data_IF_531581749950
#
_entry.id   IF_531581749950
#
_cell.length_a   1.000
_cell.length_b   1.000
_cell.length_c   1.000
_cell.angle_alpha   90.00
_cell.angle_beta   90.00
_cell.angle_gamma   90.00
#
_symmetry.space_group_name_H-M   'P 1'
#
loop_
_entity.id
_entity.type
_entity.pdbx_description
1 polymer ?
#
# COMPACT_ATOMS: atom_id res chain seq x y z
N UNK A 1 27.64 -17.51 17.23
CA UNK A 1 26.47 -18.32 17.21
C UNK A 1 26.38 -18.40 18.80
N UNK A 2 25.39 -17.81 19.40
CA UNK A 2 25.73 -18.05 20.76
C UNK A 2 24.44 -19.04 20.91
N UNK A 3 24.42 -20.40 21.53
CA UNK A 3 23.82 -21.57 21.97
C UNK A 3 22.53 -20.99 22.14
N UNK A 4 21.08 -21.24 21.47
CA UNK A 4 19.46 -21.38 22.16
C UNK A 4 19.73 -21.95 23.66
N UNK A 5 19.39 -21.15 24.88
CA UNK A 5 18.67 -21.43 25.65
C UNK A 5 18.17 -23.12 25.85
N UNK A 6 18.30 -23.88 26.77
CA UNK A 6 17.35 -24.78 26.86
C UNK A 6 16.25 -24.81 26.97
N UNK A 7 15.15 -24.90 26.51
CA UNK A 7 13.73 -24.79 26.91
C UNK A 7 13.38 -25.52 27.83
N UNK A 8 12.54 -24.43 28.52
CA UNK A 8 11.77 -24.40 30.20
C UNK A 8 10.55 -25.09 29.50
N UNK A 9 9.78 -25.89 29.47
CA UNK A 9 8.67 -26.08 29.22
C UNK A 9 7.73 -26.69 30.33
N UNK A 10 8.38 -26.40 31.40
CA UNK A 10 7.93 -26.93 32.76
C UNK A 10 6.60 -28.19 32.77
N UNK A 11 7.22 -29.25 32.02
CA UNK A 11 6.26 -30.30 31.34
C UNK A 11 5.81 -30.27 30.66
N UNK A 12 5.05 -29.48 29.95
CA UNK A 12 4.63 -28.86 28.74
C UNK A 12 5.63 -29.54 27.48
N UNK A 13 4.90 -29.89 26.88
CA UNK A 13 5.15 -29.83 24.80
C UNK A 13 6.28 -28.86 24.68
N UNK A 14 7.40 -28.98 23.60
CA UNK A 14 7.65 -27.95 23.39
C UNK A 14 7.49 -26.98 22.81
N UNK A 15 6.73 -27.54 21.55
CA UNK A 15 5.67 -26.55 20.94
C UNK A 15 4.63 -25.66 21.49
N UNK A 16 3.87 -26.40 22.47
CA UNK A 16 2.94 -25.37 23.40
C UNK A 16 3.64 -24.44 24.76
N UNK A 17 4.74 -25.06 24.71
CA UNK A 17 5.76 -23.62 25.24
C UNK A 17 6.10 -22.78 24.72
N UNK A 18 6.59 -22.74 23.73
CA UNK A 18 7.23 -22.16 22.64
C UNK A 18 5.71 -20.80 22.05
N UNK A 19 4.95 -21.40 21.92
CA UNK A 19 3.41 -20.00 21.87
C UNK A 19 3.19 -19.31 23.29
N UNK A 20 3.11 -20.01 24.29
CA UNK A 20 3.07 -19.55 25.63
C UNK A 20 3.89 -18.25 25.70
N UNK A 21 5.44 -18.51 25.58
CA UNK A 21 6.43 -17.58 25.21
C UNK A 21 5.96 -16.82 24.84
N UNK A 22 5.48 -16.73 23.40
CA UNK A 22 5.18 -16.00 22.51
C UNK A 22 4.15 -14.58 23.10
N UNK A 23 3.40 -15.48 23.43
CA UNK A 23 1.88 -14.45 23.99
C UNK A 23 2.76 -13.94 25.07
N UNK A 24 3.65 -13.83 26.09
CA UNK A 24 4.09 -13.19 26.99
C UNK A 24 5.12 -12.40 26.66
N UNK A 25 5.45 -12.42 24.91
CA UNK A 25 6.78 -11.34 24.25
C UNK A 25 7.92 -12.02 25.05
N UNK A 26 8.11 -13.42 25.38
CA UNK A 26 9.20 -13.44 25.48
C UNK A 26 9.93 -14.40 24.02
N UNK A 27 10.31 -13.92 23.21
CA UNK A 27 10.60 -14.19 21.90
C UNK A 27 11.92 -15.41 21.85
N UNK A 28 12.72 -15.20 22.94
CA UNK A 28 14.09 -16.10 23.02
C UNK A 28 13.66 -17.52 23.11
N UNK A 29 12.78 -17.36 24.17
CA UNK A 29 12.79 -18.63 24.78
C UNK A 29 11.87 -18.63 24.09
N UNK A 30 10.62 -18.25 23.82
CA UNK A 30 9.66 -19.28 22.74
C UNK A 30 10.40 -19.91 21.07
N UNK A 31 11.52 -19.10 21.14
CA UNK A 31 12.44 -19.74 19.57
C UNK A 31 13.20 -20.79 20.11
N UNK A 32 13.74 -20.66 21.21
CA UNK A 32 14.12 -21.99 22.21
C UNK A 32 13.19 -22.93 22.48
N UNK A 33 12.61 -23.14 22.08
CA UNK A 33 10.97 -24.18 22.44
C UNK A 33 10.68 -24.34 21.28
N UNK A 34 10.36 -23.81 19.93
CA UNK A 34 9.84 -23.88 19.18
C UNK A 34 11.40 -25.09 18.40
N UNK A 35 12.14 -24.46 18.34
CA UNK A 35 13.87 -25.18 18.43
C UNK A 35 13.99 -26.35 18.95
N UNK A 36 13.40 -26.63 20.27
CA UNK A 36 13.85 -27.75 20.85
C UNK A 36 12.78 -28.79 20.11
N UNK A 37 11.00 -28.02 20.04
CA UNK A 37 10.01 -28.71 19.42
C UNK A 37 10.72 -29.46 17.86
N UNK A 38 11.38 -28.92 16.88
CA UNK A 38 11.66 -28.96 15.70
C UNK A 38 12.67 -30.26 15.99
N UNK A 39 13.51 -30.44 16.83
CA UNK A 39 14.55 -31.23 16.88
C UNK A 39 13.97 -32.16 17.33
N UNK A 40 12.85 -32.54 18.55
CA UNK A 40 12.60 -33.71 18.66
C UNK A 40 11.65 -34.46 17.01
N UNK A 41 10.79 -33.84 16.65
CA UNK A 41 9.78 -33.77 15.64
C UNK A 41 10.31 -33.09 14.32
N UNK A 42 11.37 -33.68 13.28
CA UNK A 42 11.86 -32.82 11.93
C UNK A 42 10.88 -32.19 11.25
N UNK A 43 10.01 -32.90 11.14
CA UNK A 43 8.99 -33.15 9.86
C UNK A 43 7.83 -32.70 10.63
N UNK A 44 7.62 -31.88 11.78
CA UNK A 44 6.10 -31.05 12.31
C UNK A 44 6.75 -29.71 11.62
N UNK A 45 5.51 -29.73 10.94
CA UNK A 45 5.44 -28.42 10.48
C UNK A 45 5.40 -27.05 10.90
N UNK A 46 4.04 -27.25 11.82
CA UNK A 46 3.92 -26.41 13.19
C UNK A 46 5.32 -26.08 13.77
N UNK A 47 5.96 -27.05 14.04
CA UNK A 47 7.35 -26.39 15.14
C UNK A 47 8.78 -25.66 13.96
N UNK A 48 8.41 -25.42 13.06
CA UNK A 48 9.35 -25.04 12.12
C UNK A 48 8.35 -23.91 11.57
N UNK A 49 6.80 -23.67 11.83
CA UNK A 49 5.98 -22.46 11.78
C UNK A 49 6.29 -21.45 13.13
N UNK A 50 6.17 -22.09 14.12
CA UNK A 50 6.13 -21.22 15.15
C UNK A 50 7.71 -21.00 15.44
N UNK A 51 8.82 -21.59 15.16
CA UNK A 51 10.04 -21.42 14.96
C UNK A 51 10.42 -19.75 14.27
N UNK A 52 9.45 -19.79 13.00
CA UNK A 52 9.31 -18.75 12.06
C UNK A 52 9.04 -17.12 12.48
N UNK A 53 7.86 -17.68 13.32
CA UNK A 53 7.49 -16.48 14.43
C UNK A 53 7.92 -15.89 15.38
N UNK A 54 8.76 -16.61 15.99
CA UNK A 54 9.44 -15.91 16.87
C UNK A 54 10.67 -15.86 16.76
N UNK A 55 11.26 -15.84 15.07
CA UNK A 55 12.09 -15.41 14.69
C UNK A 55 12.08 -13.84 13.90
N UNK A 56 10.78 -13.84 13.52
CA UNK A 56 10.32 -12.74 13.19
C UNK A 56 10.07 -11.95 13.96
N UNK A 57 9.60 -12.09 15.15
CA UNK A 57 9.23 -11.24 16.34
C UNK A 57 11.00 -10.54 16.85
N UNK A 58 12.32 -11.54 16.62
CA UNK A 58 13.44 -10.85 17.10
C UNK A 58 13.83 -10.05 15.96
N UNK A 59 13.67 -9.64 14.79
CA UNK A 59 13.87 -9.55 13.55
C UNK A 59 14.82 -10.43 13.11
N UNK A 60 14.51 -11.20 12.96
CA UNK A 60 15.72 -12.28 12.18
C UNK A 60 15.53 -12.86 11.20
N UNK A 61 14.82 -11.86 10.07
CA UNK A 61 14.27 -12.21 8.69
C UNK A 61 14.79 -13.07 8.07
N UNK A 62 15.89 -13.28 7.65
CA UNK A 62 16.36 -14.36 6.59
C UNK A 62 16.04 -15.91 7.60
N UNK A 63 16.12 -16.26 8.66
CA UNK A 63 15.96 -17.46 9.43
C UNK A 63 14.77 -17.24 9.27
N UNK A 64 13.37 -16.34 9.57
CA UNK A 64 12.41 -16.19 9.72
C UNK A 64 11.80 -17.34 8.24
N UNK A 65 12.20 -16.50 7.14
CA UNK A 65 12.02 -17.18 6.16
C UNK A 65 12.16 -18.83 5.22
N UNK A 66 13.67 -19.11 6.09
CA UNK A 66 14.10 -20.73 6.00
C UNK A 66 13.23 -21.52 6.72
N UNK A 67 12.61 -20.75 8.15
CA UNK A 67 11.88 -21.53 9.34
C UNK A 67 10.50 -21.76 8.20
N UNK A 68 9.90 -20.88 7.46
CA UNK A 68 8.32 -20.89 6.93
C UNK A 68 8.68 -21.89 5.59
N UNK A 69 9.49 -21.49 5.46
CA UNK A 69 10.12 -22.29 3.68
C UNK A 69 9.92 -24.04 4.04
N UNK A 70 10.70 -24.21 5.39
CA UNK A 70 11.04 -25.61 5.65
C UNK A 70 9.84 -26.08 6.36
N UNK A 71 8.43 -25.33 7.10
CA UNK A 71 7.17 -25.93 7.55
C UNK A 71 6.54 -26.22 6.07
N UNK A 72 6.55 -24.81 5.50
CA UNK A 72 5.74 -25.07 3.87
C UNK A 72 6.70 -26.94 2.92
N UNK A 73 7.54 -26.83 3.50
CA UNK A 73 8.22 -27.80 2.66
C UNK A 73 7.68 -29.27 2.97
N UNK A 74 7.47 -29.15 4.48
CA UNK A 74 6.94 -30.46 4.98
C UNK A 74 5.55 -30.29 4.87
N UNK A 75 4.38 -29.33 5.19
CA UNK A 75 3.09 -29.52 5.24
C UNK A 75 2.91 -28.20 3.94
N UNK A 76 2.41 -27.80 2.71
CA UNK A 76 2.30 -26.90 1.94
C UNK A 76 0.99 -26.18 2.17
N UNK A 77 0.11 -27.08 3.34
CA UNK A 77 -1.04 -26.26 3.78
C UNK A 77 -1.13 -25.53 4.97
N UNK A 78 0.25 -25.91 5.57
CA UNK A 78 0.09 -25.21 7.08
C UNK A 78 -0.24 -24.17 7.24
N UNK A 79 -1.00 -24.14 8.03
CA UNK A 79 -2.01 -22.46 8.08
C UNK A 79 -1.11 -21.47 8.71
N UNK A 80 -0.69 -22.14 10.22
CA UNK A 80 0.28 -20.74 11.01
C UNK A 80 1.51 -20.83 10.14
N UNK A 81 2.42 -21.14 9.23
CA UNK A 81 3.14 -20.97 8.04
C UNK A 81 2.50 -19.67 7.05
N UNK A 82 1.96 -20.41 6.26
CA UNK A 82 0.87 -19.13 5.44
C UNK A 82 1.01 -18.05 6.17
N UNK A 83 0.41 -17.84 6.80
CA UNK A 83 0.39 -17.07 7.75
C UNK A 83 1.00 -16.03 8.22
N UNK A 84 2.15 -16.74 8.63
CA UNK A 84 3.23 -16.20 9.23
C UNK A 84 4.05 -15.85 7.98
N UNK A 85 4.15 -16.57 6.93
CA UNK A 85 4.37 -15.98 5.25
C UNK A 85 4.20 -14.70 5.24
N UNK A 86 3.08 -14.71 5.10
CA UNK A 86 2.12 -13.68 4.48
C UNK A 86 2.39 -12.47 5.62
N UNK A 87 2.22 -12.49 7.10
CA UNK A 87 3.08 -11.28 7.68
C UNK A 87 3.83 -10.90 7.61
N UNK A 88 4.95 -11.64 7.45
CA UNK A 88 6.38 -11.35 7.50
C UNK A 88 6.55 -10.66 6.01
N UNK A 89 6.21 -10.80 4.63
CA UNK A 89 6.43 -10.40 3.69
C UNK A 89 5.24 -8.96 3.39
N UNK A 90 4.27 -9.23 4.35
CA UNK A 90 3.83 -8.09 3.78
C UNK A 90 3.25 -6.73 4.83
N UNK A 91 4.04 -7.21 5.95
CA UNK A 91 3.92 -6.36 6.89
C UNK A 91 5.03 -5.67 8.00
N UNK A 92 6.20 -6.82 8.01
CA UNK A 92 7.18 -6.61 9.24
C UNK A 92 8.29 -6.55 7.61
N UNK A 93 8.81 -7.18 6.58
CA UNK A 93 9.59 -6.45 5.60
C UNK A 93 8.92 -5.08 5.39
N UNK A 94 10.44 -4.40 5.03
CA UNK A 94 9.52 -2.93 3.98
C UNK A 94 9.30 -3.74 2.39
N UNK A 95 8.46 -2.77 2.41
CA UNK A 95 7.01 -2.76 1.40
C UNK A 95 8.08 -2.64 -0.23
N UNK A 96 7.64 -3.52 -0.75
CA UNK A 96 8.16 -3.27 -1.90
C UNK A 96 7.52 -4.42 -3.35
N UNK A 97 6.57 -3.61 -4.42
CA UNK A 97 5.51 -5.01 -5.02
C UNK A 97 5.98 -6.15 -4.79
N UNK A 98 6.72 -6.75 -5.16
CA UNK A 98 7.68 -8.25 -4.77
C UNK A 98 6.88 -8.85 -3.55
N UNK A 99 7.27 -7.82 -2.87
CA UNK A 99 7.12 -8.54 -1.49
C UNK A 99 5.71 -8.90 -1.06
N UNK A 100 4.65 -7.35 -1.91
CA UNK A 100 3.53 -7.29 -1.12
C UNK A 100 2.78 -7.98 -2.13
N UNK A 101 3.21 -8.80 -3.42
CA UNK A 101 2.33 -9.74 -4.40
C UNK A 101 3.03 -11.08 -3.48
N UNK A 102 3.69 -11.60 -3.10
CA UNK A 102 4.26 -12.72 -2.26
C UNK A 102 3.25 -12.53 -0.92
N UNK A 103 3.00 -11.70 0.16
CA UNK A 103 2.14 -11.51 0.76
C UNK A 103 0.86 -11.78 0.65
N UNK A 104 0.38 -11.84 -0.44
CA UNK A 104 -0.95 -11.57 -0.90
C UNK A 104 -1.06 -13.09 -1.17
N UNK A 105 -0.65 -13.38 -1.95
CA UNK A 105 -0.18 -15.24 -2.61
C UNK A 105 -0.30 -16.05 -1.50
N UNK A 106 0.36 -14.96 -0.35
CA UNK A 106 0.46 -16.64 1.15
C UNK A 106 -0.63 -16.55 1.19
N UNK A 107 -1.09 -15.22 1.64
CA UNK A 107 -2.53 -15.26 2.74
C UNK A 107 -3.78 -15.74 1.67
N UNK A 108 -4.20 -15.83 0.74
CA UNK A 108 -4.79 -16.25 -0.79
C UNK A 108 -4.83 -17.90 -0.33
N UNK A 109 -3.69 -18.10 -0.23
CA UNK A 109 -3.45 -19.83 -0.36
C UNK A 109 -3.73 -20.29 1.18
N UNK A 110 -3.73 -19.28 2.27
CA UNK A 110 -4.17 -19.55 3.66
C UNK A 110 -5.75 -20.10 3.61
N UNK A 111 -6.22 -18.77 2.83
CA UNK A 111 -7.32 -18.71 2.41
C UNK A 111 -8.36 -19.91 2.00
N UNK A 112 -7.75 -20.36 1.03
CA UNK A 112 -8.16 -21.30 0.13
C UNK A 112 -7.58 -23.17 0.48
N UNK A 113 -6.89 -23.11 1.74
CA UNK A 113 -6.66 -24.42 2.45
C UNK A 113 -8.46 -24.73 2.84
N UNK A 114 -8.61 -26.03 2.82
CA UNK A 114 -9.80 -26.61 3.40
C UNK A 114 -9.81 -26.76 4.70
N UNK A 115 -8.90 -27.28 5.40
CA UNK A 115 -8.51 -27.06 7.20
C UNK A 115 -8.09 -26.03 7.66
N UNK A 116 -8.05 -24.71 7.41
CA UNK A 116 -7.63 -23.71 7.61
C UNK A 116 -8.31 -23.05 9.05
N UNK A 117 -7.89 -23.71 10.04
CA UNK A 117 -8.88 -23.19 11.55
C UNK A 117 -9.60 -21.69 11.29
N UNK A 118 -10.68 -21.75 11.43
CA UNK A 118 -11.71 -20.51 11.50
C UNK A 118 -11.00 -19.47 12.15
N UNK A 119 -10.42 -19.50 13.25
CA UNK A 119 -9.74 -18.69 14.12
C UNK A 119 -8.59 -18.18 13.51
N UNK A 120 -8.12 -18.34 12.24
CA UNK A 120 -7.02 -17.46 11.48
C UNK A 120 -7.51 -17.32 10.17
N UNK A 121 -8.66 -17.12 9.48
CA UNK A 121 -9.31 -16.17 8.46
C UNK A 121 -9.29 -14.80 9.02
N UNK A 122 -9.58 -14.51 9.55
CA UNK A 122 -9.74 -13.34 10.36
C UNK A 122 -7.86 -12.63 9.96
N UNK A 123 -7.38 -13.21 10.57
CA UNK A 123 -6.17 -12.64 10.33
C UNK A 123 -5.21 -12.45 8.78
N UNK A 124 -5.60 -13.71 8.00
CA UNK A 124 -4.92 -13.97 6.52
C UNK A 124 -5.87 -13.13 5.28
N UNK A 125 -7.31 -12.91 6.05
CA UNK A 125 -7.73 -11.84 4.92
C UNK A 125 -7.46 -10.23 5.48
N UNK A 126 -6.91 -10.12 6.96
CA UNK A 126 -6.64 -8.84 6.85
C UNK A 126 -5.00 -8.58 6.32
N UNK A 127 -4.32 -9.28 6.51
CA UNK A 127 -2.90 -9.48 5.73
C UNK A 127 -3.37 -9.29 4.53
N UNK A 128 -4.16 -10.44 4.08
CA UNK A 128 -4.30 -9.78 2.44
C UNK A 128 -4.89 -8.39 1.77
N UNK A 129 -5.93 -7.99 2.84
CA UNK A 129 -6.23 -6.51 2.27
C UNK A 129 -5.32 -5.66 2.56
N UNK A 130 -4.38 -5.70 3.53
CA UNK A 130 -3.21 -5.24 3.53
C UNK A 130 -2.13 -5.03 2.31
N UNK A 131 -1.36 -6.03 2.07
CA UNK A 131 -0.90 -6.44 0.63
C UNK A 131 -2.03 -5.80 -0.74
N UNK A 132 -3.05 -6.07 -0.61
CA UNK A 132 -3.80 -5.51 -1.79
C UNK A 132 -4.16 -3.81 -1.71
N UNK A 133 -4.28 -3.30 -0.62
CA UNK A 133 -4.03 -2.22 -0.85
C UNK A 133 -2.90 -1.28 -1.46
N UNK A 134 -1.66 -2.02 -0.58
CA UNK A 134 -0.18 -1.56 -1.44
C UNK A 134 0.03 -1.76 -2.60
N UNK A 135 -0.36 -3.36 -3.16
CA UNK A 135 -0.61 -3.56 -4.68
C UNK A 135 -1.52 -2.74 -5.59
N UNK A 136 -2.40 -1.69 -4.66
CA UNK A 136 -3.42 -0.45 -5.60
C UNK A 136 -4.45 -1.30 -5.95
N UNK A 137 -4.32 -3.05 -5.37
CA UNK A 137 -5.64 -3.39 -6.20
C UNK A 137 -6.55 -3.51 -5.27
N UNK A 138 -7.78 -2.74 -5.18
CA UNK A 138 -8.52 -1.91 -4.17
C UNK A 138 -9.87 -2.65 -4.18
N UNK A 139 -10.29 -3.28 -5.13
CA UNK A 139 -11.66 -4.09 -4.94
C UNK A 139 -11.24 -5.54 -4.03
N UNK A 140 -10.22 -5.99 -4.00
CA UNK A 140 -9.68 -7.27 -3.86
C UNK A 140 -9.28 -6.93 -2.19
N UNK A 141 -9.03 -5.66 -1.94
CA UNK A 141 -9.36 -5.36 -0.21
C UNK A 141 -10.55 -4.98 0.12
N UNK A 142 -10.78 -4.58 -0.39
CA UNK A 142 -12.63 -4.19 -0.20
C UNK A 142 -13.21 -5.80 0.21
N UNK A 143 -12.85 -6.60 -0.84
CA UNK A 143 -13.55 -8.23 -0.27
C UNK A 143 -13.18 -9.00 1.16
N UNK A 144 -11.37 -8.58 1.08
CA UNK A 144 -10.62 -8.92 2.21
C UNK A 144 -11.08 -8.22 3.20
N UNK A 145 -11.29 -7.00 3.41
CA UNK A 145 -11.77 -6.55 5.31
C UNK A 145 -13.43 -6.78 4.92
N UNK A 146 -13.92 -6.68 4.28
CA UNK A 146 -15.02 -7.93 4.25
C UNK A 146 -15.32 -8.53 5.23
N UNK A 147 -14.70 -9.62 4.86
CA UNK A 147 -14.45 -11.15 5.55
C UNK A 147 -14.21 -10.90 7.00
N UNK A 148 -13.13 -9.94 7.69
CA UNK A 148 -12.58 -9.60 9.06
C UNK A 148 -14.09 -8.93 9.58
N UNK A 149 -14.71 -7.98 8.75
CA UNK A 149 -15.78 -6.97 9.43
C UNK A 149 -17.07 -8.11 9.45
N UNK A 150 -17.17 -8.92 9.06
CA UNK A 150 -18.19 -9.83 8.79
C UNK A 150 -18.20 -10.81 10.33
N UNK A 151 -16.78 -10.59 10.86
CA UNK A 151 -16.45 -11.58 12.26
C UNK A 151 -16.22 -10.48 13.14
N UNK A 152 -15.87 -9.27 13.11
CA UNK A 152 -15.13 -8.53 14.05
C UNK A 152 -15.77 -6.96 13.37
N UNK A 153 -16.65 -6.80 13.07
CA UNK A 153 -17.45 -5.59 13.17
C UNK A 153 -16.77 -4.56 13.69
N UNK A 154 -15.69 -4.45 14.46
CA UNK A 154 -15.09 -3.64 15.61
C UNK A 154 -13.67 -3.13 15.30
N UNK A 155 -13.22 -4.47 14.35
CA UNK A 155 -11.97 -4.40 13.59
C UNK A 155 -11.47 -2.83 13.24
N UNK A 156 -10.49 -1.94 14.12
CA UNK A 156 -10.22 -0.58 13.81
C UNK A 156 -9.29 -0.83 12.74
N UNK A 157 -8.38 -1.84 12.29
CA UNK A 157 -7.52 -1.98 11.38
C UNK A 157 -8.33 -2.43 10.11
N UNK A 158 -9.39 -3.49 9.88
CA UNK A 158 -9.88 -3.60 9.08
C UNK A 158 -10.56 -2.39 8.45
N UNK A 159 -11.59 -1.94 9.01
CA UNK A 159 -11.75 -0.40 8.83
C UNK A 159 -11.07 0.42 8.27
N UNK A 160 -9.68 0.47 8.39
CA UNK A 160 -9.10 1.98 7.67
C UNK A 160 -8.67 0.97 6.54
N UNK A 161 -7.61 -0.40 6.57
CA UNK A 161 -7.69 -0.68 4.84
C UNK A 161 -9.25 -1.38 4.34
N UNK A 162 -10.48 -0.95 4.58
CA UNK A 162 -11.51 -0.95 3.90
C UNK A 162 -11.85 0.74 3.48
N UNK A 163 -11.38 1.63 4.23
CA UNK A 163 -11.72 3.10 4.04
C UNK A 163 -10.66 3.66 3.32
N UNK A 164 -9.41 3.11 3.01
CA UNK A 164 -8.53 3.26 1.73
C UNK A 164 -8.83 2.21 0.93
N UNK A 165 -8.90 1.59 0.56
CA UNK A 165 -10.03 0.94 0.09
C UNK A 165 -10.96 1.55 -1.33
N UNK A 166 -12.07 1.80 -0.32
CA UNK A 166 -13.36 2.88 -0.64
C UNK A 166 -12.47 4.02 -1.17
N UNK A 167 -11.63 4.94 -1.13
CA UNK A 167 -11.01 5.95 -1.08
C UNK A 167 -10.72 5.88 -2.45
N UNK A 168 -9.24 4.49 -3.32
CA UNK A 168 -8.98 4.53 -4.27
C UNK A 168 -9.85 3.86 -4.99
N UNK A 169 -11.91 3.38 -5.07
CA UNK A 169 -12.20 2.99 -5.62
C UNK A 169 -13.18 4.37 -6.02
N UNK A 170 -12.88 5.62 -5.15
CA UNK A 170 -13.51 6.89 -5.59
C UNK A 170 -15.33 6.85 -4.69
N UNK A 171 -15.37 5.63 -4.02
CA UNK A 171 -16.19 5.81 -3.01
C UNK A 171 -16.03 6.67 -1.63
N UNK A 172 -16.13 8.00 -1.88
CA UNK A 172 -15.98 9.18 -1.17
C UNK A 172 -16.88 9.60 -0.33
N UNK A 173 -18.36 8.98 0.00
CA UNK A 173 -19.04 8.89 0.73
C UNK A 173 -18.67 8.07 1.86
N UNK A 174 -18.73 6.82 1.25
CA UNK A 174 -18.54 5.64 2.08
C UNK A 174 -16.90 5.59 2.91
N UNK A 175 -15.98 6.01 2.00
CA UNK A 175 -14.59 6.03 2.36
C UNK A 175 -14.71 7.34 4.00
N UNK A 176 -15.61 8.92 3.59
CA UNK A 176 -15.66 9.61 4.44
C UNK A 176 -16.60 9.17 5.63
N UNK A 177 -17.36 8.18 5.60
CA UNK A 177 -18.18 7.90 6.49
C UNK A 177 -17.13 6.66 7.57
N UNK A 178 -16.51 5.87 6.76
CA UNK A 178 -15.27 5.15 7.81
C UNK A 178 -14.45 5.52 8.36
N UNK A 179 -13.80 6.64 7.51
CA UNK A 179 -12.01 7.53 8.48
C UNK A 179 -13.00 8.11 9.28
N UNK A 180 -14.24 8.96 9.37
CA UNK A 180 -14.64 9.79 10.56
C UNK A 180 -15.13 8.34 11.64
N UNK A 181 -15.18 7.31 11.02
CA UNK A 181 -15.29 6.84 12.91
C UNK A 181 -13.51 6.39 13.48
N UNK A 182 -12.43 6.52 12.86
CA UNK A 182 -11.48 6.10 13.49
C UNK A 182 -10.52 7.27 13.62
N UNK A 183 -10.80 8.51 13.82
CA UNK A 183 -10.25 9.56 14.51
C UNK A 183 -10.11 10.03 15.96
N UNK A 184 -10.79 8.68 16.38
CA UNK A 184 -10.15 8.67 18.31
C UNK A 184 -9.13 7.43 18.40
N UNK A 185 -8.87 6.31 17.18
CA UNK A 185 -7.60 5.31 17.05
C UNK A 185 -6.31 6.48 16.85
N UNK A 186 -5.62 5.47 18.44
CA UNK A 186 -4.49 6.64 18.49
C UNK A 186 -3.55 5.75 17.57
N UNK A 187 -4.09 4.60 17.18
CA UNK A 187 -2.89 4.23 15.78
C UNK A 187 -3.34 4.52 14.68
N UNK A 188 -4.58 4.52 14.40
CA UNK A 188 -4.79 5.34 12.43
C UNK A 188 -5.79 6.63 13.02
N UNK A 189 -5.60 7.55 13.85
CA UNK A 189 -6.24 8.95 13.98
C UNK A 189 -5.50 10.18 12.94
N UNK A 190 -4.32 9.58 12.56
CA UNK A 190 -3.37 10.37 12.28
C UNK A 190 -3.63 10.52 10.53
N UNK A 191 -3.53 9.53 10.04
CA UNK A 191 -3.79 9.16 8.74
C UNK A 191 -5.61 9.07 8.32
N UNK A 192 -5.96 8.68 8.89
CA UNK A 192 -7.43 9.18 9.20
C UNK A 192 -8.05 10.75 9.16
N UNK A 193 -6.85 11.35 9.37
CA UNK A 193 -7.26 12.95 9.67
C UNK A 193 -6.64 13.81 8.22
N UNK A 194 -5.80 12.95 7.54
CA UNK A 194 -5.04 12.77 6.54
C UNK A 194 -6.44 13.04 5.73
N UNK A 195 -6.85 11.48 5.50
CA UNK A 195 -7.77 11.18 4.29
C UNK A 195 -8.94 12.15 4.09
N UNK A 196 -9.72 12.50 5.37
CA UNK A 196 -10.97 13.37 5.69
C UNK A 196 -10.02 14.69 4.92
N UNK A 197 -9.21 15.26 5.29
CA UNK A 197 -8.64 16.54 4.55
C UNK A 197 -8.59 15.95 3.04
N UNK A 198 -8.12 15.17 2.40
CA UNK A 198 -8.15 15.30 1.15
C UNK A 198 -9.57 14.97 0.36
N UNK A 199 -10.61 14.28 1.05
CA UNK A 199 -12.28 14.29 0.64
C UNK A 199 -12.50 15.58 0.86
N UNK A 200 -12.26 16.73 1.70
CA UNK A 200 -12.72 17.81 1.76
C UNK A 200 -12.00 18.26 0.86
N UNK A 201 -11.41 18.46 0.52
CA UNK A 201 -10.78 19.37 -0.54
C UNK A 201 -11.36 19.12 -2.26
N UNK A 202 -12.12 17.71 -2.00
CA UNK A 202 -12.25 17.78 -3.97
C UNK A 202 -13.72 18.19 -3.76
N UNK A 203 -14.31 18.21 -2.63
CA UNK A 203 -15.55 19.08 -1.99
C UNK A 203 -15.26 20.58 -2.16
N UNK A 204 -14.09 20.94 -2.22
CA UNK A 204 -13.68 22.66 -2.33
C UNK A 204 -14.24 23.30 -1.47
N UNK A 205 -14.03 22.14 0.15
CA UNK A 205 -13.89 22.92 1.71
C UNK A 205 -12.58 22.88 2.24
N UNK A 206 -12.11 23.71 1.76
CA UNK A 206 -10.70 23.84 1.98
C UNK A 206 -10.33 24.25 3.40
N UNK A 207 -11.09 25.16 3.80
CA UNK A 207 -10.79 25.66 5.35
C UNK A 207 -11.01 24.27 6.25
N UNK A 208 -12.18 23.36 5.95
CA UNK A 208 -12.45 22.38 6.79
C UNK A 208 -11.04 21.17 6.87
N UNK A 209 -10.76 21.35 5.42
CA UNK A 209 -9.47 20.10 4.99
C UNK A 209 -8.20 20.55 5.70
N UNK A 210 -7.88 21.76 5.47
CA UNK A 210 -6.94 22.51 6.33
C UNK A 210 -7.10 21.71 7.67
N UNK A 211 -7.99 22.31 8.46
CA UNK A 211 -8.07 21.68 10.17
C UNK A 211 -7.78 20.14 10.48
N UNK A 212 -8.10 19.86 9.70
CA UNK A 212 -7.93 17.92 9.29
C UNK A 212 -6.42 17.40 8.78
N UNK A 213 -5.49 18.48 8.01
CA UNK A 213 -4.41 18.30 7.47
C UNK A 213 -3.29 18.68 9.09
N UNK A 214 -3.95 19.66 9.41
CA UNK A 214 -3.01 20.07 10.89
C UNK A 214 -3.10 19.38 12.15
N UNK A 215 -4.49 18.37 12.21
CA UNK A 215 -4.05 17.08 13.12
C UNK A 215 -3.37 15.94 12.70
N UNK A 216 -3.58 16.00 11.04
CA UNK A 216 -2.71 14.12 10.83
C UNK A 216 -1.34 14.95 11.48
N UNK A 217 -1.09 16.48 10.54
CA UNK A 217 0.58 16.28 11.17
C UNK A 217 1.28 17.00 12.64
N UNK A 218 0.09 17.30 13.71
CA UNK A 218 -0.08 17.14 14.65
C UNK A 218 0.51 15.60 15.23
N UNK A 219 -0.57 14.89 14.78
CA UNK A 219 -0.40 13.86 15.58
C UNK A 219 0.54 12.65 15.07
N UNK A 220 1.26 12.90 14.07
CA UNK A 220 1.94 12.11 12.95
C UNK A 220 3.18 12.94 12.34
N UNK A 221 3.80 14.16 12.53
CA UNK A 221 4.77 14.90 11.81
C UNK A 221 5.88 14.64 10.75
N UNK A 222 6.30 13.30 10.88
CA UNK A 222 7.47 12.68 9.92
C UNK A 222 6.34 11.70 8.94
N UNK A 223 5.07 11.59 9.21
CA UNK A 223 4.47 10.81 8.11
C UNK A 223 3.74 12.18 7.47
N UNK A 224 3.71 13.22 7.76
CA UNK A 224 2.66 14.24 7.42
C UNK A 224 3.33 15.60 7.34
N UNK A 225 4.24 15.57 6.30
CA UNK A 225 4.96 17.31 6.72
C UNK A 225 3.91 18.03 6.09
N UNK A 226 4.82 19.49 6.09
CA UNK A 226 3.68 20.40 5.21
C UNK A 226 4.10 20.34 4.09
N UNK A 227 3.37 20.35 2.78
CA UNK A 227 3.77 19.69 1.56
C UNK A 227 4.41 21.20 1.29
N UNK A 228 5.96 21.34 0.00
CA UNK A 228 5.86 22.43 -0.85
C UNK A 228 4.92 23.38 -1.68
N UNK A 229 3.68 23.73 -1.60
CA UNK A 229 2.68 23.76 -1.85
C UNK A 229 2.76 25.92 -2.65
N UNK A 230 3.10 25.54 -4.13
CA UNK A 230 3.26 26.61 -4.65
C UNK A 230 2.24 27.16 -5.12
N UNK A 231 2.24 28.62 -4.91
CA UNK A 231 0.87 29.31 -5.61
C UNK A 231 0.92 28.75 -6.89
N UNK A 232 -0.65 29.20 -7.78
CA UNK A 232 -1.46 28.23 -9.16
C UNK A 232 -0.62 28.93 -10.42
N UNK A 233 -0.03 30.43 -9.82
CA UNK A 233 0.45 31.21 -10.94
C UNK A 233 2.13 30.61 -11.15
N UNK A 234 3.08 30.36 -9.80
CA UNK A 234 4.24 29.78 -9.54
C UNK A 234 3.92 28.26 -10.12
N UNK A 235 3.50 27.24 -10.10
CA UNK A 235 3.20 25.91 -10.38
C UNK A 235 2.89 26.04 -12.16
N UNK A 236 2.10 26.76 -12.46
CA UNK A 236 1.87 27.05 -14.19
C UNK A 236 3.45 27.15 -14.44
N UNK A 237 4.26 27.88 -14.06
CA UNK A 237 5.42 28.61 -14.05
C UNK A 237 6.23 27.43 -14.43
N UNK A 238 6.54 26.66 -13.37
CA UNK A 238 7.53 25.55 -13.52
C UNK A 238 7.11 24.52 -14.47
N UNK A 239 5.63 24.03 -14.61
CA UNK A 239 4.99 23.43 -15.93
C UNK A 239 6.08 23.62 -17.07
N UNK A 240 5.59 24.81 -17.41
CA UNK A 240 6.14 25.82 -18.84
C UNK A 240 8.18 25.67 -18.61
N UNK A 241 8.35 25.84 -17.78
CA UNK A 241 9.79 25.38 -17.75
C UNK A 241 9.98 23.98 -18.04
N UNK A 242 9.16 23.58 -17.68
CA UNK A 242 9.99 21.93 -17.31
C UNK A 242 9.41 20.90 -19.31
N UNK A 243 8.85 21.62 -19.60
CA UNK A 243 8.24 21.28 -21.26
C UNK A 243 9.26 22.37 -21.82
N UNK A 244 9.92 23.46 -21.69
CA UNK A 244 10.85 24.57 -22.63
C UNK A 244 12.10 23.28 -22.62
N UNK A 245 12.02 22.56 -21.14
CA UNK A 245 13.26 21.69 -21.09
C UNK A 245 13.59 20.81 -21.65
N UNK A 246 12.04 19.92 -22.46
CA UNK A 246 12.74 18.86 -23.10
C UNK A 246 13.42 18.86 -23.83
N UNK A 247 13.71 17.76 -24.39
CA UNK A 247 14.10 17.27 -25.35
C UNK A 247 13.28 17.79 -27.12
N UNK A 248 14.22 18.57 -28.01
CA UNK A 248 13.50 18.53 -29.35
C UNK A 248 12.37 17.67 -29.99
N UNK A 249 12.84 16.28 -29.72
CA UNK A 249 11.68 15.61 -30.16
C UNK A 249 10.34 15.51 -29.51
N UNK A 250 10.37 15.24 -28.14
CA UNK A 250 9.21 15.12 -27.36
C UNK A 250 8.64 16.75 -26.94
N UNK A 251 9.28 17.78 -27.43
CA UNK A 251 8.39 18.75 -27.73
C UNK A 251 7.91 19.12 -28.84
N UNK A 252 8.06 18.28 -29.91
CA UNK A 252 7.30 18.08 -31.61
C UNK A 252 6.13 17.45 -30.97
N UNK A 253 6.48 16.43 -29.91
CA UNK A 253 5.06 15.23 -29.58
C UNK A 253 4.21 16.35 -29.41
N UNK A 254 4.44 17.14 -28.26
CA UNK A 254 3.15 18.03 -27.81
C UNK A 254 2.67 18.90 -28.91
N UNK A 255 3.29 18.97 -29.73
CA UNK A 255 2.87 20.11 -30.96
C UNK A 255 1.14 19.91 -30.81
N UNK A 256 0.65 20.80 -30.67
CA UNK A 256 -1.28 20.71 -30.15
C UNK A 256 -1.63 19.61 -29.34
N UNK A 257 -0.74 19.50 -28.21
CA UNK A 257 -1.21 18.70 -27.33
C UNK A 257 -1.23 19.71 -25.63
N UNK A 258 -1.69 20.33 -25.24
CA UNK A 258 -2.11 21.46 -24.02
C UNK A 258 -1.57 20.66 -23.20
N UNK A 259 -0.44 21.06 -22.42
CA UNK A 259 0.12 20.58 -21.02
C UNK A 259 -0.21 21.86 -20.05
N UNK A 260 -2.12 21.69 -19.15
CA UNK A 260 -2.25 22.09 -18.25
C UNK A 260 -1.60 21.43 -16.73
N UNK A 261 -2.22 22.93 -15.80
CA UNK A 261 -2.17 22.11 -14.45
C UNK A 261 -3.39 22.69 -13.73
N UNK A 262 -3.53 21.55 -13.17
CA UNK A 262 -5.01 21.89 -12.27
C UNK A 262 -4.95 21.35 -10.86
N UNK A 263 -5.40 21.73 -9.74
CA UNK A 263 -5.89 21.36 -8.35
C UNK A 263 -5.52 20.09 -8.02
N UNK A 264 -6.65 19.16 -9.02
CA UNK A 264 -6.68 17.61 -8.16
C UNK A 264 -7.77 16.93 -9.43
N UNK A 265 -7.68 15.96 -9.67
CA UNK A 265 -8.42 14.90 -10.92
C UNK A 265 -10.01 15.03 -10.82
N UNK A 266 -10.14 15.48 -11.60
CA UNK A 266 -11.85 15.42 -11.84
C UNK A 266 -12.28 13.84 -11.87
N UNK A 267 -13.77 13.90 -11.22
CA UNK A 267 -14.72 12.82 -10.75
C UNK A 267 -14.18 11.99 -12.41
N UNK A 268 -14.38 12.23 -13.42
CA UNK A 268 -14.68 12.20 -14.64
C UNK A 268 -13.94 11.54 -15.37
N UNK A 269 -12.61 11.95 -14.79
CA UNK A 269 -11.39 11.38 -15.30
C UNK A 269 -10.85 10.02 -14.43
N UNK A 270 -11.09 9.86 -13.20
CA UNK A 270 -10.88 9.02 -12.13
C UNK A 270 -11.37 8.03 -12.70
N UNK A 271 -12.98 7.91 -13.33
CA UNK A 271 -14.39 6.86 -13.09
C UNK A 271 -13.83 6.56 -14.68
N UNK A 272 -13.43 7.11 -15.77
CA UNK A 272 -13.24 6.78 -16.89
C UNK A 272 -12.81 5.17 -17.47
N UNK A 273 -12.31 4.72 -16.42
CA UNK A 273 -11.76 3.41 -16.47
C UNK A 273 -11.65 2.15 -15.74
N UNK A 274 -12.13 1.28 -15.64
CA UNK A 274 -12.01 0.18 -14.46
C UNK A 274 -11.11 -0.59 -14.45
N UNK A 275 -10.90 -0.85 -12.84
CA UNK A 275 -10.92 -0.05 -11.65
C UNK A 275 -10.23 1.41 -12.17
N UNK A 276 -11.17 2.33 -11.39
CA UNK A 276 -11.22 3.70 -11.24
C UNK A 276 -9.46 4.11 -11.18
N UNK A 277 -8.61 5.32 -11.55
CA UNK A 277 -7.73 5.60 -11.13
C UNK A 277 -7.58 6.30 -9.91
N UNK A 278 -6.53 5.79 -9.52
CA UNK A 278 -5.97 6.47 -8.00
C UNK A 278 -6.37 7.98 -7.70
N UNK A 279 -7.89 8.28 -6.61
CA UNK A 279 -7.21 10.08 -6.68
C UNK A 279 -6.67 10.67 -5.99
N UNK A 280 -5.12 10.36 -6.17
CA UNK A 280 -3.89 10.89 -5.37
C UNK A 280 -3.03 10.60 -7.03
N UNK A 281 -3.12 10.25 -8.11
CA UNK A 281 -2.59 10.75 -9.61
C UNK A 281 -2.05 11.70 -9.24
N UNK A 282 -0.46 11.86 -9.91
CA UNK A 282 0.13 13.53 -9.60
C UNK A 282 -0.13 14.39 -11.32
N UNK A 283 -0.28 13.16 -12.44
CA UNK A 283 -0.45 13.82 -13.38
C UNK A 283 -1.70 12.72 -14.79
N UNK A 284 -2.33 13.24 -15.70
CA UNK A 284 -3.10 12.50 -16.41
C UNK A 284 -2.56 12.69 -17.83
N UNK A 285 -2.39 11.70 -19.21
CA UNK A 285 -2.67 11.79 -20.15
C UNK A 285 -4.03 11.20 -20.67
N UNK A 286 -4.71 12.24 -21.29
CA UNK A 286 -6.07 12.42 -22.06
C UNK A 286 -6.06 11.95 -23.52
N UNK A 287 -6.66 11.12 -23.95
CA UNK A 287 -6.91 10.95 -25.37
C UNK A 287 -5.86 9.72 -25.86
N UNK A 288 -6.23 9.00 -27.62
CA UNK A 288 -5.51 8.11 -27.79
C UNK A 288 -3.74 8.37 -28.35
N UNK A 289 -3.01 7.25 -28.18
CA UNK A 289 -1.30 7.82 -28.32
C UNK A 289 -1.45 7.67 -29.70
N UNK A 290 0.20 9.00 -30.04
CA UNK A 290 0.41 9.33 -31.68
C UNK A 290 0.26 8.18 -32.24
N UNK A 291 0.31 6.78 -32.05
CA UNK A 291 0.16 5.93 -33.03
C UNK A 291 -1.51 5.83 -33.80
N UNK A 292 -2.60 6.44 -33.05
CA UNK A 292 -3.45 6.51 -32.96
C UNK A 292 -3.78 7.17 -33.56
N UNK A 293 -5.23 7.72 -34.33
CA UNK A 293 -5.58 8.80 -35.15
C UNK A 293 -6.95 9.31 -33.94
N UNK A 294 -6.99 10.26 -33.75
CA UNK A 294 -7.78 11.40 -33.09
C UNK A 294 -9.53 10.99 -33.87
N UNK A 295 -10.56 10.70 -33.13
CA UNK A 295 -11.70 10.58 -34.22
C UNK A 295 -12.81 11.76 -33.96
N UNK A 296 -12.40 12.63 -33.38
CA UNK A 296 -12.76 14.18 -33.21
C UNK A 296 -13.99 14.61 -32.45
N UNK A 297 -14.09 13.14 -31.55
CA UNK A 297 -14.94 13.29 -30.93
C UNK A 297 -14.81 14.78 -29.84
N UNK A 298 -13.30 14.61 -29.25
CA UNK A 298 -12.83 15.75 -28.27
C UNK A 298 -12.60 16.75 -28.87
N UNK A 299 -11.99 17.91 -28.11
CA UNK A 299 -11.51 18.75 -28.80
C UNK A 299 -10.75 20.00 -27.18
N UNK A 300 -9.43 19.71 -26.97
CA UNK A 300 -8.51 19.37 -27.98
C UNK A 300 -8.17 17.96 -27.40
N UNK A 301 -7.98 16.77 -28.80
CA UNK A 301 -8.50 15.91 -28.92
C UNK A 301 -7.06 14.97 -27.94
N UNK A 302 -6.02 15.29 -27.63
CA UNK A 302 -5.17 14.99 -26.41
C UNK A 302 -4.47 16.08 -25.67
N UNK A 303 -4.41 15.57 -24.52
CA UNK A 303 -3.77 17.17 -23.31
C UNK A 303 -3.51 16.14 -22.39
N UNK A 304 -2.33 16.82 -21.81
CA UNK A 304 -1.78 16.28 -20.65
C UNK A 304 -1.85 17.32 -19.03
N UNK A 305 -2.08 16.62 -18.05
CA UNK A 305 -2.84 17.85 -17.45
C UNK A 305 -1.50 16.95 -15.99
N UNK A 306 -1.22 18.26 -14.84
CA UNK A 306 -0.72 17.81 -13.84
C UNK A 306 -1.31 18.38 -12.78
N UNK A 307 -1.47 17.38 -11.60
CA UNK A 307 -2.45 17.69 -10.43
C UNK A 307 -1.18 18.18 -9.06
N UNK A 308 -1.22 19.91 -9.04
CA UNK A 308 -0.86 20.44 -7.91
C UNK A 308 -0.68 20.25 -6.62
N UNK A 309 -1.55 20.07 -5.98
CA UNK A 309 -1.99 19.57 -4.81
C UNK A 309 -1.40 17.93 -4.65
N UNK A 310 -1.88 16.98 -6.07
CA UNK A 310 -1.04 16.10 -5.22
C UNK A 310 0.49 15.36 -5.18
N UNK A 311 1.19 16.39 -6.40
CA UNK A 311 2.42 16.37 -6.83
C UNK A 311 3.01 17.36 -5.20
N UNK A 312 2.30 18.47 -4.91
CA UNK A 312 2.94 18.67 -3.93
C UNK A 312 2.65 17.99 -2.55
N UNK A 313 2.22 17.18 -2.09
CA UNK A 313 2.13 16.21 -0.92
C UNK A 313 3.05 14.55 -1.16
N UNK A 314 3.37 14.78 -2.92
CA UNK A 314 4.41 13.39 -3.05
C UNK A 314 5.53 13.49 -2.69
N UNK A 315 5.84 15.00 -2.28
CA UNK A 315 7.21 15.38 -1.92
C UNK A 315 7.32 16.31 -0.50
N UNK A 316 8.71 16.34 -0.01
CA UNK A 316 8.83 17.17 0.98
C UNK A 316 9.52 18.83 1.00
N UNK A 317 10.59 18.51 -0.30
CA UNK A 317 11.04 19.72 -0.78
C UNK A 317 9.89 20.45 -2.22
N UNK A 318 10.58 21.78 -2.06
CA UNK A 318 10.13 22.33 -3.27
C UNK A 318 11.46 22.18 -4.41
N UNK A 319 12.49 21.48 -4.54
CA UNK A 319 13.41 21.09 -5.13
C UNK A 319 12.89 19.69 -5.93
N UNK A 320 12.57 18.75 -4.69
CA UNK A 320 11.85 17.75 -5.17
C UNK A 320 10.69 17.66 -6.16
N UNK A 321 9.96 19.00 -5.69
CA UNK A 321 8.72 19.39 -6.58
C UNK A 321 8.87 19.65 -7.83
N UNK A 322 9.78 19.88 -8.25
CA UNK A 322 10.23 20.60 -8.93
C UNK A 322 11.19 18.94 -10.15
N UNK A 323 11.43 18.24 -9.87
CA UNK A 323 11.98 16.61 -10.23
C UNK A 323 10.58 16.41 -10.59
N UNK A 324 9.92 15.86 -9.48
CA UNK A 324 8.34 15.30 -9.84
C UNK A 324 7.63 15.59 -10.89
N UNK A 325 7.37 17.13 -11.09
CA UNK A 325 6.90 17.65 -11.91
C UNK A 325 7.47 17.07 -13.37
N UNK A 326 9.21 17.09 -13.72
CA UNK A 326 9.87 16.80 -14.90
C UNK A 326 9.56 15.16 -14.78
N UNK A 327 9.78 14.46 -14.11
CA UNK A 327 9.24 13.08 -13.87
C UNK A 327 7.96 12.54 -14.10
N UNK A 328 6.96 13.33 -13.54
CA UNK A 328 5.17 12.86 -14.10
C UNK A 328 5.39 13.44 -15.65
N UNK A 329 5.29 14.42 -15.62
CA UNK A 329 5.70 15.06 -17.48
C UNK A 329 6.15 13.74 -18.32
N UNK A 330 7.00 13.42 -18.22
CA UNK A 330 7.61 12.51 -19.14
C UNK A 330 7.41 11.26 -19.39
N UNK A 331 6.40 10.81 -17.79
CA UNK A 331 5.84 9.26 -17.33
C UNK A 331 4.34 9.69 -18.52
N UNK A 332 3.94 10.68 -18.18
CA UNK A 332 2.26 11.45 -19.59
C UNK A 332 2.91 11.30 -20.98
N UNK A 333 4.03 11.88 -21.16
CA UNK A 333 4.16 11.78 -22.46
C UNK A 333 4.55 10.38 -22.98
N UNK A 334 5.63 9.41 -22.28
CA UNK A 334 5.30 8.22 -22.37
C UNK A 334 4.22 7.88 -22.98
N UNK A 335 2.93 7.58 -22.78
CA UNK A 335 1.81 7.43 -22.56
C UNK A 335 1.12 7.76 -24.20
N UNK A 336 1.40 8.79 -24.03
CA UNK A 336 1.42 9.86 -25.60
C UNK A 336 2.04 9.22 -26.47
N UNK A 337 3.23 8.48 -26.47
CA UNK A 337 3.78 7.81 -27.25
C UNK A 337 3.25 6.05 -27.18
N UNK A 338 2.48 5.76 -26.45
CA UNK A 338 2.35 4.88 -26.41
C UNK A 338 2.64 3.62 -25.91
N UNK A 339 3.67 3.98 -24.72
CA UNK A 339 4.29 3.04 -23.68
C UNK A 339 3.51 3.11 -22.74
N UNK A 340 3.57 1.66 -22.23
CA UNK A 340 3.08 1.16 -21.10
C UNK A 340 3.68 1.34 -19.87
N UNK A 341 2.76 1.36 -18.32
CA UNK A 341 3.46 1.24 -17.02
C UNK A 341 5.03 0.65 -17.24
N UNK A 342 5.47 -0.91 -17.22
CA UNK A 342 6.36 -1.34 -17.58
C UNK A 342 7.75 -0.97 -18.43
N UNK A 343 7.71 -0.27 -19.48
CA UNK A 343 8.56 0.47 -19.76
C UNK A 343 8.64 1.69 -19.37
N UNK A 344 7.72 2.48 -19.05
CA UNK A 344 8.00 3.70 -18.01
C UNK A 344 8.99 3.63 -16.63
N UNK A 345 7.98 2.48 -15.97
CA UNK A 345 9.11 1.68 -14.71
C UNK A 345 10.31 1.04 -14.88
N UNK A 346 10.91 0.73 -16.02
CA UNK A 346 12.08 0.39 -16.51
C UNK A 346 13.11 1.68 -16.72
N UNK A 347 12.89 2.98 -16.80
CA UNK A 347 13.11 4.11 -17.04
C UNK A 347 13.07 5.15 -15.80
N UNK A 348 12.93 4.62 -14.68
CA UNK A 348 12.75 5.55 -13.32
C UNK A 348 11.21 6.24 -13.51
N UNK A 349 10.67 6.25 -13.89
CA UNK A 349 9.16 6.97 -14.73
C UNK A 349 8.30 6.62 -13.54
N UNK A 350 8.19 5.58 -12.31
CA UNK A 350 7.02 5.53 -11.93
C UNK A 350 6.86 6.83 -10.83
#
# INVERSE_FOLDING_TARGET
>A
MQPLAVCKSDGAAPLDASRRYFEDGRFEEALSCAAQAAALEPDLAAAHAERGVALAALGRETEAQLAYARALAIDPGDPSALLGSAHLYAVQLPSTRERDELGALYAERGLSQPNTPPELIPHLALVAAMAFNDLGQAESSLAHSAIVLARNPGSREALYERALALFELCRFGDARTTFAGLVDDPERAAHAHQHLGLLLEREGKWKQAQVHFEKARALAPDDFPEPPLPSEEDFRAEVLKAVAALPKDMRGDLNGVPVTAEELPADADLLANQPPLSPTILGLFRGPPLSEPCDGSETPCRSVVLYRRNLARAVRTSEELREQIRVTLLHEIGHLRGEDDEELAARGLE
#
